data_IF_147420529115
#
_entry.id   IF_147420529115
#
_cell.length_a   1.000
_cell.length_b   1.000
_cell.length_c   1.000
_cell.angle_alpha   90.00
_cell.angle_beta   90.00
_cell.angle_gamma   90.00
#
_symmetry.space_group_name_H-M   'P 1'
#
loop_
_entity.id
_entity.type
_entity.pdbx_description
1 polymer ?
#
# COMPACT_ATOMS: atom_id res chain seq x y z
N UNK A 1 -45.41 -19.46 27.84
CA UNK A 1 -44.73 -17.82 27.43
C UNK A 1 -45.51 -17.90 26.35
N UNK A 2 -46.47 -18.20 25.47
CA UNK A 2 -46.30 -17.40 24.16
C UNK A 2 -46.23 -16.19 23.59
N UNK A 3 -44.75 -16.19 23.04
CA UNK A 3 -44.82 -14.79 22.21
C UNK A 3 -45.75 -14.89 21.01
N UNK A 4 -46.79 -14.17 21.13
CA UNK A 4 -47.80 -14.13 19.88
C UNK A 4 -47.22 -14.00 18.81
N UNK A 5 -47.49 -14.61 17.78
CA UNK A 5 -46.46 -14.51 16.10
C UNK A 5 -47.08 -12.80 15.55
N UNK A 6 -47.89 -11.90 16.29
CA UNK A 6 -48.12 -11.03 15.69
C UNK A 6 -46.93 -9.92 16.41
N UNK A 7 -46.32 -10.01 17.43
CA UNK A 7 -45.42 -9.45 18.04
C UNK A 7 -44.08 -9.53 17.59
N UNK A 8 -43.49 -10.94 17.05
CA UNK A 8 -42.54 -11.50 16.05
C UNK A 8 -42.62 -10.71 14.48
N UNK A 9 -43.45 -10.90 13.98
CA UNK A 9 -44.30 -10.04 13.04
C UNK A 9 -43.71 -8.44 12.97
N UNK A 10 -44.49 -7.87 14.36
CA UNK A 10 -44.09 -6.50 14.20
C UNK A 10 -42.77 -5.93 14.27
N UNK A 11 -41.97 -6.48 15.22
CA UNK A 11 -40.58 -6.90 15.29
C UNK A 11 -40.08 -7.03 14.08
N UNK A 12 -39.93 -8.01 13.50
CA UNK A 12 -39.50 -8.24 11.92
C UNK A 12 -39.70 -6.81 11.31
N UNK A 13 -40.58 -6.20 11.07
CA UNK A 13 -41.32 -4.87 10.53
C UNK A 13 -40.56 -3.91 10.47
N UNK A 14 -40.05 -3.75 11.98
CA UNK A 14 -39.50 -2.43 12.09
C UNK A 14 -38.04 -2.43 12.21
N UNK A 15 -37.60 -3.92 12.37
CA UNK A 15 -36.43 -3.77 12.02
C UNK A 15 -36.13 -3.90 10.40
N UNK A 16 -36.88 -4.34 9.38
CA UNK A 16 -36.39 -3.98 7.83
C UNK A 16 -36.62 -2.75 7.52
N UNK A 17 -37.54 -2.24 7.95
CA UNK A 17 -37.76 -0.77 7.74
C UNK A 17 -36.46 -0.15 8.39
N UNK A 18 -36.16 0.30 9.69
CA UNK A 18 -34.95 0.43 10.39
C UNK A 18 -33.94 0.19 9.15
N UNK A 19 -33.49 -1.00 8.70
CA UNK A 19 -32.30 -1.52 7.53
C UNK A 19 -32.71 -0.69 6.84
N UNK A 20 -33.94 -0.84 5.72
CA UNK A 20 -33.88 -0.36 4.63
C UNK A 20 -33.63 1.30 4.57
N UNK A 21 -34.33 2.30 6.02
CA UNK A 21 -33.72 3.83 6.13
C UNK A 21 -32.60 3.65 6.08
N UNK A 22 -31.70 2.50 7.26
CA UNK A 22 -29.92 2.98 6.96
C UNK A 22 -29.04 2.57 5.55
N UNK A 23 -29.95 2.06 4.55
CA UNK A 23 -29.53 1.73 3.55
C UNK A 23 -29.94 3.03 2.59
N UNK A 24 -30.96 3.48 2.69
CA UNK A 24 -31.56 4.42 2.16
C UNK A 24 -30.67 6.19 2.43
N UNK A 25 -29.77 5.79 3.81
CA UNK A 25 -29.52 7.12 4.13
C UNK A 25 -27.81 6.84 3.42
N UNK A 26 -27.26 5.48 3.80
CA UNK A 26 -25.71 5.33 3.29
C UNK A 26 -25.50 5.52 1.71
N UNK A 27 -26.43 4.92 1.18
CA UNK A 27 -26.36 4.41 -0.38
C UNK A 27 -27.11 5.87 -0.90
N UNK A 28 -27.76 6.75 -0.92
CA UNK A 28 -28.47 7.50 -1.50
C UNK A 28 -28.18 9.63 -0.81
N UNK A 29 -29.34 9.37 1.11
CA UNK A 29 -29.29 10.42 1.34
C UNK A 29 -28.13 11.40 1.66
N UNK A 30 -26.83 10.20 2.64
CA UNK A 30 -25.71 11.00 2.56
C UNK A 30 -24.63 11.09 1.64
N UNK A 31 -24.80 10.33 0.39
CA UNK A 31 -24.07 11.17 -0.62
C UNK A 31 -24.46 12.20 -1.65
N UNK A 32 -25.84 12.56 -1.20
CA UNK A 32 -26.59 13.44 -1.90
C UNK A 32 -25.78 15.18 -1.33
N UNK A 33 -26.09 14.56 0.18
CA UNK A 33 -25.75 16.20 1.33
C UNK A 33 -24.40 16.04 0.95
N UNK A 34 -23.58 15.23 0.58
CA UNK A 34 -22.26 15.90 0.35
C UNK A 34 -22.18 16.30 -0.77
N UNK A 35 -22.56 16.07 -1.89
CA UNK A 35 -22.17 16.34 -3.13
C UNK A 35 -22.93 17.98 -2.98
N UNK A 36 -24.08 18.40 -2.47
CA UNK A 36 -24.43 19.63 -2.05
C UNK A 36 -23.33 20.33 -1.84
N UNK A 37 -23.09 19.93 -0.12
CA UNK A 37 -21.82 20.37 0.21
C UNK A 37 -21.01 20.61 -0.26
N UNK A 38 -19.90 20.15 -1.16
CA UNK A 38 -19.18 20.40 -1.88
C UNK A 38 -19.27 21.50 -2.78
N UNK A 39 -20.12 20.98 -3.34
CA UNK A 39 -20.61 22.40 -4.36
C UNK A 39 -20.99 23.57 -3.72
N UNK A 40 -21.41 23.35 -2.55
CA UNK A 40 -21.52 24.88 -2.14
C UNK A 40 -20.36 25.32 -1.67
N UNK A 41 -19.01 24.65 -1.53
CA UNK A 41 -17.88 25.35 -1.08
C UNK A 41 -17.13 25.39 -2.44
N UNK A 42 -17.91 25.19 -3.55
CA UNK A 42 -17.39 26.13 -5.36
C UNK A 42 -16.47 24.88 -5.50
N UNK A 43 -16.37 23.31 -5.35
CA UNK A 43 -15.82 22.31 -5.63
C UNK A 43 -16.78 21.78 -6.88
N UNK A 44 -16.34 21.73 -8.20
CA UNK A 44 -16.92 20.46 -9.07
C UNK A 44 -16.49 19.67 -9.33
N UNK A 45 -17.43 18.68 -9.93
CA UNK A 45 -17.48 17.16 -9.35
C UNK A 45 -18.39 16.17 -10.31
N UNK A 46 -17.86 14.79 -10.23
CA UNK A 46 -18.70 14.09 -10.96
C UNK A 46 -20.38 13.85 -9.92
N UNK A 47 -21.38 14.18 -10.57
CA UNK A 47 -22.68 13.67 -10.14
C UNK A 47 -22.37 12.11 -9.06
N UNK A 48 -23.33 11.87 -8.17
CA UNK A 48 -22.66 10.45 -7.39
C UNK A 48 -23.85 9.74 -8.64
N UNK A 49 -23.36 8.08 -8.67
CA UNK A 49 -24.18 7.39 -9.43
C UNK A 49 -24.39 5.93 -8.71
N UNK A 50 -25.83 5.60 -8.17
CA UNK A 50 -25.85 4.62 -7.26
C UNK A 50 -24.83 3.06 -7.74
N UNK A 51 -24.62 2.46 -6.70
CA UNK A 51 -24.67 2.52 -5.64
C UNK A 51 -22.97 2.76 -5.53
N UNK A 52 -22.17 2.60 -6.36
CA UNK A 52 -20.88 2.59 -6.46
C UNK A 52 -20.16 3.80 -6.89
N UNK A 53 -20.72 5.16 -7.32
CA UNK A 53 -19.84 5.96 -7.60
C UNK A 53 -19.22 5.74 -9.12
N UNK A 54 -18.37 6.31 -9.41
CA UNK A 54 -17.34 6.17 -10.42
C UNK A 54 -16.48 4.88 -10.45
N UNK A 55 -16.40 3.79 -9.74
CA UNK A 55 -15.68 2.72 -9.36
C UNK A 55 -15.85 2.04 -11.04
N UNK A 56 -16.96 1.88 -11.68
CA UNK A 56 -16.96 1.26 -12.83
C UNK A 56 -16.13 1.82 -13.76
N UNK A 57 -16.07 3.11 -13.82
CA UNK A 57 -15.58 3.71 -15.38
C UNK A 57 -14.22 4.30 -14.53
N UNK A 58 -13.77 3.74 -13.54
CA UNK A 58 -12.84 3.73 -13.14
C UNK A 58 -11.59 2.68 -13.49
N UNK A 59 -12.34 1.62 -13.16
CA UNK A 59 -11.97 0.07 -13.63
C UNK A 59 -12.39 0.16 -15.16
N UNK A 60 -13.45 0.49 -16.15
CA UNK A 60 -12.82 0.51 -17.61
C UNK A 60 -11.93 1.23 -18.17
N UNK A 61 -11.76 2.80 -17.60
CA UNK A 61 -10.75 3.46 -18.21
C UNK A 61 -9.26 3.09 -17.96
N UNK A 62 -9.33 2.40 -16.84
CA UNK A 62 -7.78 2.01 -16.87
C UNK A 62 -7.49 0.81 -17.42
N UNK A 63 -9.01 -0.48 -17.19
CA UNK A 63 -8.35 -1.48 -18.71
C UNK A 63 -8.09 -1.20 -19.84
N UNK A 64 -8.74 0.29 -20.30
CA UNK A 64 -8.21 0.80 -21.66
C UNK A 64 -7.27 1.34 -21.70
N UNK A 65 -6.69 2.28 -21.09
CA UNK A 65 -5.07 2.49 -20.97
C UNK A 65 -4.16 1.23 -21.10
N UNK A 66 -4.37 0.25 -20.03
CA UNK A 66 -3.66 -0.85 -19.68
C UNK A 66 -3.94 -2.02 -21.05
N UNK A 67 -4.80 -1.47 -22.13
CA UNK A 67 -4.80 -2.70 -23.20
C UNK A 67 -3.59 -2.38 -24.40
N UNK A 68 -3.25 -0.67 -24.37
CA UNK A 68 -2.49 -0.30 -25.27
C UNK A 68 -1.21 0.41 -24.72
N UNK A 69 -0.17 0.03 -25.69
CA UNK A 69 1.04 0.60 -25.51
C UNK A 69 1.41 2.33 -25.14
N UNK A 70 1.70 2.97 -24.72
CA UNK A 70 2.15 4.07 -24.49
C UNK A 70 3.42 4.44 -25.38
N UNK A 71 3.48 5.80 -25.91
CA UNK A 71 4.74 6.09 -26.39
C UNK A 71 5.66 6.77 -25.41
N UNK A 72 7.19 6.68 -26.26
CA UNK A 72 7.90 7.08 -25.69
C UNK A 72 8.21 8.74 -25.45
N UNK A 73 7.52 8.47 -24.19
CA UNK A 73 6.92 10.22 -23.55
C UNK A 73 6.56 10.15 -22.03
N UNK A 74 7.26 11.36 -21.36
CA UNK A 74 7.35 11.61 -19.94
C UNK A 74 5.97 11.95 -19.54
N UNK A 75 5.06 12.06 -20.70
CA UNK A 75 3.47 11.90 -20.19
C UNK A 75 2.67 11.04 -19.79
N UNK A 76 2.94 10.38 -18.20
CA UNK A 76 2.74 9.18 -18.33
C UNK A 76 1.05 9.29 -17.81
N UNK A 77 0.61 10.52 -17.39
CA UNK A 77 -0.76 10.20 -16.99
C UNK A 77 -2.06 9.79 -17.29
N UNK A 78 -2.04 9.43 -18.67
CA UNK A 78 -3.39 9.03 -19.53
C UNK A 78 -3.09 7.94 -19.25
N UNK A 79 -2.07 7.26 -19.18
CA UNK A 79 -1.72 5.55 -18.37
C UNK A 79 -1.88 5.28 -17.60
N UNK A 80 -1.42 6.09 -16.30
CA UNK A 80 -1.40 5.53 -15.00
C UNK A 80 -2.82 6.05 -14.56
N UNK A 81 -3.24 7.15 -14.75
CA UNK A 81 -4.43 7.58 -13.84
C UNK A 81 -5.32 8.41 -14.79
N UNK A 82 -5.78 7.58 -15.81
CA UNK A 82 -6.45 8.11 -16.98
C UNK A 82 -8.00 8.58 -16.33
N UNK A 83 -8.34 8.01 -15.16
CA UNK A 83 -10.10 8.11 -14.73
C UNK A 83 -9.85 9.73 -14.16
N UNK A 84 -8.69 10.06 -13.52
CA UNK A 84 -8.02 11.03 -12.47
C UNK A 84 -8.32 12.16 -13.13
N UNK A 85 -7.41 12.21 -14.86
CA UNK A 85 -6.85 13.09 -15.62
C UNK A 85 -8.25 13.56 -16.42
N UNK A 86 -9.37 12.46 -16.75
CA UNK A 86 -10.43 12.95 -17.23
C UNK A 86 -11.48 13.81 -16.33
N UNK A 87 -11.35 13.24 -14.86
CA UNK A 87 -12.30 14.28 -13.66
C UNK A 87 -11.57 15.84 -14.07
N UNK A 88 -10.05 15.81 -13.73
CA UNK A 88 -9.83 17.13 -13.81
C UNK A 88 -9.77 17.82 -15.27
N UNK A 89 -9.92 17.27 -16.21
CA UNK A 89 -9.93 18.30 -17.49
C UNK A 89 -11.63 18.52 -17.80
N UNK A 90 -12.26 17.93 -17.08
CA UNK A 90 -13.68 18.25 -17.06
C UNK A 90 -14.30 19.05 -16.28
N UNK A 91 -13.65 19.26 -14.81
CA UNK A 91 -14.11 19.64 -13.93
C UNK A 91 -13.06 20.81 -13.00
N UNK A 92 -11.53 20.48 -13.80
CA UNK A 92 -10.69 21.67 -13.22
C UNK A 92 -9.63 21.41 -12.02
N UNK A 93 -8.61 21.64 -11.67
CA UNK A 93 -7.37 21.42 -10.93
C UNK A 93 -7.94 20.85 -9.22
N UNK A 94 -8.74 21.57 -9.05
CA UNK A 94 -10.03 20.85 -7.60
C UNK A 94 -11.18 20.54 -8.06
N UNK A 95 -11.41 19.17 -8.26
CA UNK A 95 -12.32 18.52 -8.17
C UNK A 95 -12.40 17.43 -7.22
N UNK A 96 -14.19 17.25 -7.12
CA UNK A 96 -14.33 15.87 -6.68
C UNK A 96 -14.85 14.60 -7.27
N UNK A 97 -14.70 13.57 -6.94
CA UNK A 97 -15.22 12.13 -7.40
C UNK A 97 -15.99 11.43 -6.59
N UNK A 98 -16.76 10.16 -7.18
CA UNK A 98 -17.03 9.09 -6.24
C UNK A 98 -15.99 7.68 -6.34
N UNK A 99 -15.92 7.19 -4.89
CA UNK A 99 -15.55 6.28 -4.92
C UNK A 99 -16.45 5.41 -4.08
N UNK A 100 -17.17 4.09 -3.85
CA UNK A 100 -18.22 3.66 -3.27
C UNK A 100 -19.35 4.79 -2.91
N UNK A 101 -19.13 4.82 -1.60
CA UNK A 101 -20.38 5.54 -1.40
C UNK A 101 -19.56 7.15 -0.69
N UNK A 102 -18.66 7.35 -0.59
CA UNK A 102 -17.67 8.54 -0.07
C UNK A 102 -16.98 9.52 -1.64
N UNK A 103 -17.10 10.91 -1.02
CA UNK A 103 -16.34 11.33 -2.53
C UNK A 103 -15.10 11.78 -2.08
N UNK A 104 -14.13 11.57 -2.78
CA UNK A 104 -13.13 11.78 -2.80
C UNK A 104 -12.29 13.29 -3.44
N UNK A 105 -12.09 14.34 -2.98
CA UNK A 105 -11.61 15.29 -3.68
C UNK A 105 -9.99 15.31 -4.27
N UNK A 106 -10.44 15.78 -5.22
CA UNK A 106 -8.62 15.49 -6.18
C UNK A 106 -8.26 16.94 -6.13
N UNK A 107 -6.76 17.38 -5.83
CA UNK A 107 -6.14 18.23 -5.87
C UNK A 107 -5.17 18.44 -6.98
N UNK A 108 -5.01 19.57 -7.86
CA UNK A 108 -4.30 19.38 -8.40
C UNK A 108 -3.66 20.78 -8.93
N UNK A 109 -3.60 21.57 -7.73
CA UNK A 109 -2.50 22.68 -7.91
C UNK A 109 -1.22 22.97 -6.95
N UNK A 110 -0.24 22.66 -6.66
CA UNK A 110 0.72 22.78 -6.03
C UNK A 110 0.65 23.90 -4.79
N UNK A 111 -0.55 24.81 -4.53
CA UNK A 111 -0.42 25.62 -3.12
C UNK A 111 -1.27 24.78 -2.20
N UNK A 112 -2.59 24.03 -2.79
CA UNK A 112 -3.31 23.58 -1.69
C UNK A 112 -2.67 21.73 -2.11
N UNK A 113 -2.00 21.23 -2.44
CA UNK A 113 -0.85 19.99 -2.30
C UNK A 113 -0.09 20.33 -1.30
N UNK A 114 0.71 21.14 -1.34
CA UNK A 114 1.78 21.51 -0.35
C UNK A 114 0.84 22.37 1.16
N UNK A 115 -0.41 22.91 0.99
CA UNK A 115 -1.05 23.11 2.11
C UNK A 115 -1.76 22.01 3.09
N UNK A 116 -2.29 20.89 2.23
CA UNK A 116 -2.65 19.66 2.70
C UNK A 116 -1.64 18.80 3.64
N UNK A 117 -0.02 18.51 2.46
CA UNK A 117 1.12 17.88 2.94
C UNK A 117 1.38 18.67 4.49
N UNK A 118 1.36 19.89 4.44
CA UNK A 118 2.64 20.34 5.37
C UNK A 118 1.55 21.24 6.60
N UNK A 119 0.51 21.85 6.19
CA UNK A 119 -0.05 22.57 7.20
C UNK A 119 -1.07 21.65 7.51
N UNK A 120 -1.22 21.51 9.14
CA UNK A 120 -2.73 20.57 9.12
C UNK A 120 -2.43 18.85 9.11
N UNK A 121 -1.08 18.54 9.13
CA UNK A 121 -0.91 16.95 9.73
C UNK A 121 -2.30 15.82 10.60
N UNK A 122 -2.84 16.62 11.62
CA UNK A 122 -3.64 16.71 12.70
C UNK A 122 -5.14 16.30 11.87
N UNK A 123 -5.35 17.28 11.04
CA UNK A 123 -6.55 17.38 10.13
C UNK A 123 -6.64 16.29 9.07
N UNK A 124 -5.64 16.16 8.38
CA UNK A 124 -5.45 15.19 6.85
C UNK A 124 -4.71 13.95 7.62
N UNK A 125 -5.52 13.05 7.87
CA UNK A 125 -4.98 12.11 8.71
C UNK A 125 -5.14 11.07 6.86
N UNK A 126 -4.30 10.08 7.73
CA UNK A 126 -4.17 8.73 6.12
C UNK A 126 -5.89 8.09 6.13
N UNK A 127 -6.25 7.95 5.45
CA UNK A 127 -7.61 6.48 4.99
C UNK A 127 -7.01 5.91 6.00
N UNK A 128 -8.33 5.14 6.46
CA UNK A 128 -8.13 3.85 7.37
C UNK A 128 -7.95 2.08 6.10
N UNK A 129 -6.73 2.13 6.53
CA UNK A 129 -6.23 0.32 5.70
C UNK A 129 -7.84 -0.24 5.51
N UNK A 130 -7.80 -0.98 4.49
CA UNK A 130 -8.37 -2.32 4.63
C UNK A 130 -7.91 -3.05 4.82
N UNK A 131 -8.07 -4.30 5.25
CA UNK A 131 -7.63 -5.23 5.56
C UNK A 131 -6.85 -5.95 4.93
N UNK A 132 -7.24 -5.79 3.45
CA UNK A 132 -5.84 -6.65 2.66
C UNK A 132 -4.93 -5.67 2.72
N UNK A 133 -4.81 -4.83 2.38
CA UNK A 133 -3.89 -3.21 2.60
C UNK A 133 -3.33 -3.38 3.83
N UNK A 134 -3.27 -4.04 5.14
CA UNK A 134 -3.11 -4.02 6.47
C UNK A 134 -2.18 -5.61 6.06
N UNK A 135 -2.32 -6.03 5.27
CA UNK A 135 -1.46 -7.50 5.18
C UNK A 135 -0.09 -7.32 4.12
N UNK A 136 -0.54 -5.73 2.73
CA UNK A 136 0.44 -5.87 2.55
C UNK A 136 1.61 -4.77 2.90
N UNK A 137 0.98 -3.74 3.83
CA UNK A 137 1.33 -2.92 3.98
C UNK A 137 1.14 -2.11 6.24
N UNK A 138 1.96 -3.45 6.53
CA UNK A 138 1.88 -3.06 7.62
C UNK A 138 2.66 -2.25 8.78
N UNK A 139 2.84 -2.15 10.30
CA UNK A 139 3.66 -1.07 10.67
C UNK A 139 3.50 0.32 10.06
N UNK A 140 4.76 1.00 9.86
CA UNK A 140 5.11 2.07 10.04
C UNK A 140 4.26 3.07 8.85
N UNK A 141 3.96 2.18 7.86
CA UNK A 141 3.24 2.67 6.96
C UNK A 141 1.76 2.93 7.27
N UNK A 142 1.11 1.91 7.65
CA UNK A 142 -0.30 2.08 8.22
C UNK A 142 -0.44 2.98 9.68
N UNK A 143 0.33 2.94 10.61
CA UNK A 143 0.71 3.75 11.91
C UNK A 143 0.33 5.03 11.77
N UNK A 144 -0.43 5.75 12.57
CA UNK A 144 -0.33 7.37 12.76
C UNK A 144 -0.26 7.88 13.88
N UNK A 145 -0.26 9.02 14.11
CA UNK A 145 -0.17 9.97 15.60
C UNK A 145 1.33 9.69 16.40
N UNK A 146 1.18 9.06 17.11
CA UNK A 146 2.24 9.22 18.08
C UNK A 146 3.19 7.47 17.98
N UNK A 147 2.55 6.74 17.68
CA UNK A 147 2.61 5.27 17.21
C UNK A 147 3.64 5.40 15.92
N UNK A 148 3.03 6.19 14.96
CA UNK A 148 3.94 6.30 13.97
C UNK A 148 5.12 7.19 13.79
N UNK A 149 5.07 8.41 14.99
CA UNK A 149 6.35 8.87 15.36
C UNK A 149 7.23 8.18 16.01
N UNK A 150 6.94 7.46 17.25
CA UNK A 150 7.81 6.48 17.92
C UNK A 150 8.53 5.71 16.45
N UNK A 151 7.57 4.99 15.96
CA UNK A 151 8.67 4.16 15.24
C UNK A 151 9.27 4.86 14.06
N UNK A 152 9.17 6.01 13.18
CA UNK A 152 10.05 6.79 12.67
C UNK A 152 11.11 7.19 13.19
N UNK A 153 11.35 7.59 14.23
CA UNK A 153 12.59 7.85 15.26
C UNK A 153 13.32 7.03 15.15
N UNK A 154 12.72 5.38 15.97
CA UNK A 154 13.75 4.40 16.04
C UNK A 154 14.28 3.69 14.63
N UNK A 155 13.58 4.39 13.45
CA UNK A 155 13.86 3.58 12.29
C UNK A 155 14.93 4.55 11.43
N UNK A 156 14.82 5.80 11.60
CA UNK A 156 15.67 7.10 10.69
C UNK A 156 17.51 6.89 11.26
N UNK A 157 17.73 6.48 12.07
CA UNK A 157 18.95 6.52 11.84
C UNK A 157 19.99 5.75 11.51
N UNK A 158 19.11 4.39 10.83
CA UNK A 158 19.78 3.46 10.16
C UNK A 158 19.61 4.33 8.54
N UNK A 159 19.00 5.51 8.77
CA UNK A 159 18.80 6.18 6.79
C UNK A 159 19.94 7.41 7.00
N UNK A 160 20.68 7.29 8.12
CA UNK A 160 22.19 8.59 8.01
C UNK A 160 22.86 8.37 7.56
N UNK A 161 23.37 9.19 6.66
CA UNK A 161 24.51 9.01 5.57
C UNK A 161 25.57 8.14 5.75
N UNK A 162 26.54 7.96 7.52
CA UNK A 162 27.39 7.40 8.10
C UNK A 162 27.07 5.91 7.60
N UNK A 163 25.37 5.41 8.13
CA UNK A 163 25.17 3.90 7.98
C UNK A 163 25.00 3.96 6.07
N UNK A 164 24.62 4.75 5.64
CA UNK A 164 24.01 4.22 4.34
C UNK A 164 25.27 3.99 3.31
N UNK A 165 26.35 4.92 3.77
CA UNK A 165 28.03 4.46 3.31
C UNK A 165 28.28 3.31 3.44
N UNK A 166 27.89 2.35 4.26
CA UNK A 166 28.04 1.05 4.72
C UNK A 166 27.55 0.25 3.58
N UNK A 167 26.78 0.35 3.18
CA UNK A 167 25.69 -0.41 2.05
C UNK A 167 25.96 -0.22 0.41
N UNK A 168 27.33 0.61 0.78
CA UNK A 168 27.88 0.84 -0.92
C UNK A 168 28.63 -0.36 -1.46
N UNK A 169 29.16 -1.14 -0.95
CA UNK A 169 29.53 -2.14 -1.46
C UNK A 169 28.92 -2.82 -2.15
N UNK A 170 27.17 -3.68 -1.33
CA UNK A 170 26.02 -4.12 -1.66
C UNK A 170 25.81 -3.71 -2.94
N UNK A 171 25.71 -2.42 -2.60
CA UNK A 171 24.98 -2.11 -4.51
C UNK A 171 26.24 -1.52 -5.64
N UNK A 172 27.31 -1.29 -5.33
CA UNK A 172 28.24 -1.85 -6.39
C UNK A 172 28.22 -3.47 -6.92
N UNK A 173 28.25 -4.23 -6.08
CA UNK A 173 28.40 -5.59 -6.37
C UNK A 173 26.71 -6.21 -7.17
N UNK A 174 26.11 -6.00 -6.80
CA UNK A 174 24.93 -5.91 -7.57
C UNK A 174 24.83 -5.26 -8.79
N UNK A 175 25.19 -4.01 -9.21
CA UNK A 175 25.46 -3.67 -10.16
C UNK A 175 26.65 -4.10 -11.37
N UNK A 176 27.27 -4.65 -10.84
CA UNK A 176 28.40 -5.35 -11.06
C UNK A 176 27.97 -6.71 -11.88
N UNK A 177 27.18 -7.50 -10.93
CA UNK A 177 26.59 -8.54 -11.23
C UNK A 177 25.62 -8.54 -12.21
N UNK A 178 24.57 -7.32 -12.23
CA UNK A 178 23.74 -6.95 -13.55
C UNK A 178 24.31 -6.58 -14.89
N UNK A 179 24.98 -5.61 -14.22
CA UNK A 179 26.41 -5.36 -15.92
C UNK A 179 27.05 -6.68 -16.55
N UNK A 180 27.30 -7.76 -15.60
CA UNK A 180 28.14 -8.83 -16.34
C UNK A 180 26.90 -9.93 -16.84
N UNK A 181 25.44 -9.68 -16.19
CA UNK A 181 24.68 -10.92 -16.87
C UNK A 181 24.34 -10.02 -18.02
N UNK A 182 23.85 -9.26 -17.74
CA UNK A 182 23.59 -8.43 -19.20
C UNK A 182 24.80 -8.55 -20.62
N UNK A 183 26.27 -7.95 -19.95
CA UNK A 183 27.25 -8.12 -21.33
C UNK A 183 27.40 -9.98 -21.83
N UNK A 184 27.12 -10.91 -20.97
CA UNK A 184 27.32 -12.33 -21.09
C UNK A 184 25.94 -12.64 -22.21
N UNK A 185 24.46 -11.44 -22.63
CA UNK A 185 23.32 -11.58 -23.08
C UNK A 185 23.96 -11.03 -24.39
N UNK A 186 25.10 -10.18 -24.36
CA UNK A 186 25.46 -9.65 -25.65
C UNK A 186 26.44 -10.02 -26.18
N UNK A 187 27.32 -10.64 -24.98
CA UNK A 187 28.43 -11.48 -25.82
C UNK A 187 28.04 -12.76 -26.89
N UNK A 188 26.57 -13.60 -26.56
CA UNK A 188 26.10 -14.10 -27.39
C UNK A 188 25.27 -13.63 -29.23
N UNK A 189 24.93 -12.25 -28.96
CA UNK A 189 24.93 -11.70 -30.39
C UNK A 189 24.95 -10.25 -30.36
N UNK A 190 25.68 -9.75 -31.45
CA UNK A 190 25.82 -8.63 -31.92
C UNK A 190 24.71 -7.28 -31.49
N UNK A 191 23.88 -7.63 -31.73
CA UNK A 191 22.51 -6.67 -30.65
C UNK A 191 21.61 -7.55 -29.85
N UNK A 192 20.81 -7.53 -29.07
CA UNK A 192 19.63 -8.12 -28.35
C UNK A 192 19.14 -7.33 -27.45
N UNK A 193 17.88 -7.56 -27.93
CA UNK A 193 16.53 -6.71 -27.39
C UNK A 193 16.17 -7.15 -25.77
N UNK A 194 16.16 -6.48 -24.72
CA UNK A 194 15.80 -6.76 -23.19
C UNK A 194 14.71 -6.37 -22.54
N UNK A 195 13.80 -6.90 -22.06
CA UNK A 195 13.20 -6.71 -21.60
C UNK A 195 13.79 -6.09 -19.73
N UNK A 196 13.71 -5.00 -19.58
CA UNK A 196 14.34 -4.78 -18.17
C UNK A 196 13.08 -4.53 -17.05
N UNK A 197 12.38 -4.72 -17.04
CA UNK A 197 11.55 -4.49 -15.81
C UNK A 197 12.15 -6.16 -15.16
N UNK A 198 11.26 -6.89 -15.66
CA UNK A 198 11.95 -8.63 -14.66
C UNK A 198 13.58 -8.14 -13.90
N UNK A 199 13.93 -7.91 -15.04
CA UNK A 199 15.85 -7.33 -14.17
C UNK A 199 16.07 -6.61 -13.50
N UNK A 200 15.05 -5.18 -13.39
CA UNK A 200 15.04 -3.97 -12.50
C UNK A 200 14.57 -4.50 -11.04
N UNK A 201 13.12 -5.33 -11.47
CA UNK A 201 12.95 -5.77 -10.49
C UNK A 201 14.01 -6.88 -9.30
N UNK A 202 14.12 -8.12 -10.30
CA UNK A 202 15.48 -8.44 -9.49
C UNK A 202 16.49 -8.33 -8.89
N UNK A 203 17.05 -7.14 -9.22
CA UNK A 203 18.48 -6.36 -9.21
C UNK A 203 17.75 -5.32 -8.03
N UNK A 204 16.57 -5.10 -7.74
CA UNK A 204 16.40 -4.35 -6.86
C UNK A 204 16.26 -4.71 -5.88
N UNK A 205 15.39 -6.22 -6.08
CA UNK A 205 15.10 -7.23 -4.48
C UNK A 205 16.43 -7.75 -4.06
N UNK A 206 17.72 -7.89 -4.76
CA UNK A 206 19.08 -8.02 -4.24
C UNK A 206 19.66 -6.86 -3.61
N UNK A 207 19.56 -5.62 -4.12
CA UNK A 207 19.71 -4.65 -3.42
C UNK A 207 19.63 -4.44 -1.79
N UNK A 208 17.86 -4.76 -1.69
CA UNK A 208 17.43 -4.28 -0.59
C UNK A 208 17.76 -5.40 0.40
N UNK A 209 17.67 -6.79 -0.06
CA UNK A 209 18.15 -7.80 0.46
C UNK A 209 19.54 -8.37 0.93
N UNK A 210 20.62 -7.69 0.32
CA UNK A 210 21.63 -7.48 0.64
C UNK A 210 21.36 -6.03 2.00
N UNK A 211 21.56 -5.21 1.50
CA UNK A 211 21.60 -4.09 2.30
C UNK A 211 20.82 -3.70 3.44
N UNK A 212 19.62 -4.63 3.64
CA UNK A 212 18.29 -4.76 4.81
C UNK A 212 18.94 -6.03 5.60
N UNK A 213 19.14 -7.21 4.86
CA UNK A 213 19.24 -8.41 5.72
C UNK A 213 20.94 -8.87 5.19
N UNK A 214 21.68 -8.59 5.25
CA UNK A 214 23.12 -8.98 5.32
C UNK A 214 23.52 -10.48 4.69
N UNK A 215 23.48 -11.38 5.79
CA UNK A 215 24.04 -12.27 6.15
C UNK A 215 22.64 -13.25 5.36
N UNK A 216 21.67 -12.91 5.70
CA UNK A 216 20.22 -13.58 5.33
C UNK A 216 19.26 -12.61 3.93
N UNK A 217 20.56 -12.67 3.04
CA UNK A 217 20.08 -12.32 2.08
C UNK A 217 18.68 -13.12 0.90
N UNK A 218 19.23 -14.27 0.94
CA UNK A 218 18.16 -15.43 -0.05
C UNK A 218 17.52 -15.57 0.96
N UNK A 219 16.91 -15.59 2.35
CA UNK A 219 15.47 -15.25 2.87
C UNK A 219 14.87 -14.00 2.73
N UNK A 220 15.89 -13.11 2.65
CA UNK A 220 15.33 -11.36 2.01
C UNK A 220 15.01 -11.78 0.77
N UNK A 221 15.13 -12.33 -0.39
CA UNK A 221 15.03 -12.35 -1.93
C UNK A 221 13.49 -12.99 -1.60
N UNK A 222 13.65 -14.09 -0.79
CA UNK A 222 11.95 -14.90 -0.74
C UNK A 222 11.09 -13.64 0.08
N UNK A 223 11.35 -13.27 0.32
CA UNK A 223 10.17 -12.36 1.04
C UNK A 223 9.79 -11.61 -0.02
N UNK A 224 10.77 -10.99 -0.51
CA UNK A 224 10.49 -10.02 -2.16
C UNK A 224 9.74 -10.45 -3.09
N UNK A 225 9.92 -11.69 -3.29
CA UNK A 225 9.14 -12.64 -3.90
C UNK A 225 7.51 -12.72 -3.88
N UNK A 226 7.60 -13.32 -2.51
CA UNK A 226 6.37 -13.36 -1.83
C UNK A 226 5.58 -12.04 -1.68
N UNK A 227 6.14 -10.95 -1.86
CA UNK A 227 5.71 -9.22 -1.61
C UNK A 227 5.27 -9.17 -2.95
N UNK A 228 5.89 -9.34 -3.95
CA UNK A 228 5.65 -9.05 -5.56
C UNK A 228 4.01 -9.78 -5.82
N UNK A 229 3.87 -10.96 -5.36
CA UNK A 229 3.10 -11.79 -5.40
C UNK A 229 1.45 -11.41 -4.37
N UNK A 230 2.05 -10.85 -3.33
CA UNK A 230 1.23 -10.37 -2.34
C UNK A 230 0.31 -8.89 -3.13
N UNK A 231 1.32 -7.86 -3.88
CA UNK A 231 0.90 -6.72 -4.14
C UNK A 231 -0.24 -7.23 -5.15
N UNK A 232 0.32 -8.48 -5.91
CA UNK A 232 -0.72 -8.65 -7.57
C UNK A 232 -2.38 -8.81 -6.70
N UNK A 233 -2.46 -9.69 -6.11
CA UNK A 233 -3.63 -10.48 -5.09
C UNK A 233 -4.00 -9.26 -4.40
N UNK A 234 -3.55 -7.99 -4.01
CA UNK A 234 -4.03 -7.26 -3.22
C UNK A 234 -4.77 -6.06 -4.12
N UNK A 235 -3.78 -5.74 -4.98
CA UNK A 235 -4.70 -4.77 -6.20
C UNK A 235 -5.64 -5.61 -7.04
N UNK A 236 -6.11 -6.52 -7.00
CA UNK A 236 -7.21 -7.28 -7.52
C UNK A 236 -8.19 -7.30 -6.09
N UNK A 237 -7.72 -7.37 -5.23
CA UNK A 237 -9.07 -7.41 -4.22
C UNK A 237 -9.35 -6.56 -4.00
N UNK A 238 -8.38 -5.21 -4.24
CA UNK A 238 -8.86 -3.28 -4.10
C UNK A 238 -9.91 -3.50 -5.39
N UNK A 239 -9.82 -3.93 -6.42
CA UNK A 239 -10.87 -3.58 -7.79
C UNK A 239 -11.78 -4.07 -7.22
N UNK A 240 -12.08 -5.63 -6.47
CA UNK A 240 -13.24 -6.14 -5.99
C UNK A 240 -13.93 -5.73 -5.00
N UNK A 241 -13.14 -4.66 -3.95
CA UNK A 241 -13.98 -3.99 -3.00
C UNK A 241 -15.45 -3.51 -3.11
N UNK A 242 -15.24 -2.81 -3.55
CA UNK A 242 -17.00 -2.62 -3.92
C UNK A 242 -17.95 -3.84 -4.09
N UNK A 243 -17.58 -5.08 -4.20
CA UNK A 243 -18.34 -6.35 -3.68
C UNK A 243 -18.53 -6.55 -2.42
N UNK A 244 -19.76 -6.39 -1.43
CA UNK A 244 -19.83 -6.08 0.02
C UNK A 244 -19.53 -7.99 0.35
N UNK A 245 -18.72 -7.85 1.16
CA UNK A 245 -17.90 -9.17 1.84
C UNK A 245 -17.15 -9.53 0.92
N UNK A 246 -16.29 -9.29 0.12
CA UNK A 246 -15.97 -10.02 -0.91
C UNK A 246 -14.42 -10.70 -0.41
N UNK A 247 -14.30 -10.28 0.24
CA UNK A 247 -12.89 -10.01 1.51
C UNK A 247 -12.70 -11.08 2.04
N UNK A 248 -13.75 -11.58 3.14
CA UNK A 248 -14.17 -12.64 3.78
C UNK A 248 -14.86 -14.00 2.83
N UNK A 249 -15.09 -13.97 1.37
CA UNK A 249 -15.35 -14.73 1.02
C UNK A 249 -14.07 -16.07 0.92
N UNK A 250 -14.45 -17.48 1.25
CA UNK A 250 -12.77 -18.32 1.43
C UNK A 250 -12.11 -18.75 -0.10
N UNK A 251 -12.15 -17.73 -0.74
CA UNK A 251 -11.20 -17.61 -2.16
C UNK A 251 -9.98 -18.00 -2.30
N UNK A 252 -9.69 -18.90 -3.49
CA UNK A 252 -8.21 -19.15 -3.66
C UNK A 252 -7.31 -18.07 -3.49
N UNK A 253 -7.12 -17.13 -3.66
CA UNK A 253 -6.54 -15.72 -3.98
C UNK A 253 -6.69 -14.90 -2.11
N UNK A 254 -7.93 -14.92 -1.51
CA UNK A 254 -7.90 -14.81 0.03
C UNK A 254 -7.36 -15.35 0.90
N UNK A 255 -7.29 -16.90 0.38
CA UNK A 255 -6.51 -17.84 1.24
C UNK A 255 -4.61 -17.92 1.03
N UNK A 256 -4.16 -17.76 -0.49
CA UNK A 256 -3.04 -17.49 -0.72
C UNK A 256 -2.85 -15.79 -0.16
N UNK A 257 -3.08 -14.68 -0.41
CA UNK A 257 -2.71 -14.14 0.64
C UNK A 257 -2.57 -13.94 2.22
N UNK A 258 -3.64 -14.32 2.79
CA UNK A 258 -2.96 -15.00 4.13
C UNK A 258 -1.95 -16.11 4.19
N UNK A 259 -1.42 -17.16 3.83
CA UNK A 259 -0.67 -18.10 3.11
C UNK A 259 0.76 -16.86 3.36
N UNK A 260 0.93 -16.68 2.21
CA UNK A 260 1.78 -15.48 1.96
C UNK A 260 2.04 -15.06 3.53
N UNK A 261 1.21 -13.81 4.10
CA UNK A 261 1.68 -13.21 5.10
C UNK A 261 2.28 -14.00 6.19
N UNK A 262 1.91 -15.28 5.99
CA UNK A 262 2.24 -16.14 6.98
C UNK A 262 3.31 -16.50 7.25
N UNK A 263 4.16 -17.01 6.02
CA UNK A 263 4.95 -17.54 5.66
C UNK A 263 6.24 -16.10 5.96
N UNK A 264 5.76 -15.24 5.33
CA UNK A 264 6.78 -13.77 5.39
C UNK A 264 7.13 -14.05 6.79
N UNK A 265 6.11 -13.65 7.60
CA UNK A 265 5.87 -13.77 9.21
C UNK A 265 7.54 -14.68 9.84
N UNK A 266 6.53 -16.28 8.90
CA UNK A 266 7.72 -16.73 10.20
C UNK A 266 9.37 -16.76 9.27
N UNK A 267 9.61 -16.31 8.55
CA UNK A 267 10.88 -16.02 7.64
C UNK A 267 11.45 -14.92 8.34
N UNK A 268 10.42 -13.49 8.46
CA UNK A 268 11.34 -12.33 9.55
C UNK A 268 11.49 -12.60 10.62
N UNK A 269 10.50 -13.45 11.67
CA UNK A 269 10.84 -14.30 12.98
C UNK A 269 12.20 -14.61 13.04
N UNK A 270 12.64 -16.13 11.79
CA UNK A 270 13.49 -16.54 11.78
C UNK A 270 14.72 -15.66 11.62
N UNK A 271 15.07 -15.07 10.90
CA UNK A 271 16.07 -13.89 10.70
C UNK A 271 16.42 -13.71 11.83
N UNK A 272 15.46 -12.50 12.42
CA UNK A 272 15.51 -12.20 13.69
C UNK A 272 15.89 -12.76 14.82
N UNK A 273 15.81 -14.04 15.16
CA UNK A 273 15.88 -15.01 16.53
C UNK A 273 17.73 -15.44 15.92
N UNK A 274 17.88 -15.46 14.74
CA UNK A 274 19.09 -15.90 14.11
C UNK A 274 20.10 -14.90 14.38
N UNK A 275 20.03 -13.53 14.10
CA UNK A 275 20.39 -12.60 13.92
C UNK A 275 21.06 -11.84 15.62
N UNK A 276 19.67 -12.04 16.34
CA UNK A 276 19.75 -11.38 17.96
C UNK A 276 20.95 -12.47 18.54
N UNK A 277 20.78 -13.67 17.93
CA UNK A 277 21.70 -15.04 18.87
C UNK A 277 23.54 -14.89 18.42
N UNK A 278 23.32 -14.29 17.28
CA UNK A 278 24.90 -14.57 16.55
C UNK A 278 25.34 -13.13 16.88
N UNK A 279 24.50 -12.07 17.03
CA UNK A 279 25.25 -10.63 17.47
C UNK A 279 25.54 -10.76 19.17
N UNK A 280 24.45 -11.41 19.97
CA UNK A 280 24.46 -11.91 21.57
C UNK A 280 26.07 -13.07 21.32
N UNK A 281 26.52 -13.52 20.43
CA UNK A 281 27.91 -14.38 20.78
C UNK A 281 28.90 -13.75 20.06
N UNK A 282 29.06 -12.44 19.36
CA UNK A 282 30.04 -11.49 18.90
C UNK A 282 30.21 -12.08 17.30
N UNK A 283 29.40 -13.06 17.02
CA UNK A 283 29.69 -13.35 15.60
C UNK A 283 28.91 -13.21 14.37
N UNK A 284 28.54 -11.62 14.67
CA UNK A 284 27.54 -10.80 13.44
C UNK A 284 27.26 -9.00 13.96
N UNK A 285 28.41 -8.45 12.80
CA UNK A 285 28.51 -7.25 12.78
C UNK A 285 26.93 -6.34 12.95
N UNK A 286 26.92 -5.39 13.34
CA UNK A 286 25.35 -4.48 12.74
C UNK A 286 25.56 -3.12 11.29
N UNK A 287 26.34 -3.89 10.42
CA UNK A 287 25.98 -2.73 8.93
C UNK A 287 25.17 -2.61 8.48
N UNK A 288 23.88 -3.98 8.48
CA UNK A 288 23.17 -3.89 7.57
C UNK A 288 21.73 -2.99 8.36
N UNK A 289 20.94 -2.83 7.89
CA UNK A 289 19.44 -2.76 8.10
C UNK A 289 19.29 -2.95 9.71
N UNK A 290 19.03 -4.37 9.28
CA UNK A 290 17.93 -5.40 10.84
C UNK A 290 19.45 -5.18 11.48
N UNK A 291 20.34 -4.92 11.52
CA UNK A 291 21.68 -5.16 12.78
C UNK A 291 21.31 -3.58 13.45
N UNK A 292 21.35 -2.87 12.85
CA UNK A 292 20.86 -0.99 13.42
C UNK A 292 19.76 -1.35 14.09
N UNK A 293 18.74 -1.65 13.54
CA UNK A 293 17.53 -1.93 14.06
C UNK A 293 17.74 -2.65 15.24
N UNK A 294 17.83 -3.74 15.48
CA UNK A 294 18.64 -4.24 17.10
C UNK A 294 18.76 -3.67 17.55
N UNK A 295 20.37 -3.08 17.18
CA UNK A 295 20.87 -2.67 17.96
C UNK A 295 20.43 -1.19 18.70
N UNK A 296 19.41 -0.53 18.46
CA UNK A 296 18.28 0.37 18.87
C UNK A 296 17.61 -0.07 19.64
N UNK A 297 17.15 -1.12 19.03
CA UNK A 297 16.18 -1.30 19.76
C UNK A 297 16.62 -2.27 21.27
N UNK A 298 17.48 -2.39 21.60
CA UNK A 298 18.61 -3.01 22.45
C UNK A 298 18.58 -1.65 23.12
N UNK A 299 19.11 -1.18 23.21
CA UNK A 299 19.60 0.44 23.26
C UNK A 299 18.07 1.23 24.19
N UNK A 300 17.12 1.51 23.54
CA UNK A 300 15.79 1.83 23.91
C UNK A 300 15.15 0.99 25.44
N UNK A 301 15.22 -0.51 24.88
CA UNK A 301 15.35 -1.41 26.13
C UNK A 301 15.82 -1.13 27.25
N UNK A 302 16.95 -0.67 27.40
CA UNK A 302 18.20 -0.50 28.30
C UNK A 302 17.71 0.77 29.02
N UNK A 303 16.99 1.85 28.32
CA UNK A 303 16.55 2.77 28.60
C UNK A 303 14.81 3.40 29.35
N UNK A 304 14.33 2.39 29.52
CA UNK A 304 13.80 1.75 29.96
C UNK A 304 12.06 2.17 28.81
N UNK A 305 12.53 2.46 27.90
CA UNK A 305 11.19 2.61 26.80
C UNK A 305 10.60 1.35 26.32
N UNK A 306 9.22 1.30 26.27
CA UNK A 306 8.72 -0.38 25.54
C UNK A 306 9.63 -0.37 24.26
N UNK A 307 8.91 -2.08 24.23
CA UNK A 307 9.63 -2.44 22.67
C UNK A 307 8.97 -1.80 21.29
N UNK A 308 9.12 -2.59 20.18
CA UNK A 308 8.22 -2.43 18.42
C UNK A 308 7.89 -3.03 18.94
N UNK A 309 6.23 -3.29 19.12
CA UNK A 309 5.45 -4.27 18.81
C UNK A 309 4.55 -3.51 17.45
#
# INVERSE_FOLDING_TARGET
>A
MEISLQYIGFAFLVLSLSWFIALLQKFWLRPKRFEHALRAQGLTGTPYKFPFGDVLQFIELRKMAYAKPMPLSHDIIPRVAPYFQQVMNQHGKKAFAWFEQEPTVILNDPESVWHVLTKQQNIFVKPEQDTSEKLLLPGLFAHQGEKWKKHRRIINPAFHLEKLKLMLPAFSTCCEELICKWNKLIDLKEFSELDVLPEFKAFTGDVISRTAFGSSFEEGRRIFELQEELVMLVVEASINSYIPFYKHLPTKKNKRMKDINREVEKILRDMIEQREKAMVNGQATSNDLLGILLETNSENLKKGESRMQ
#
